data_IF_893474737911
#
_entry.id   IF_893474737911
#
_cell.length_a   1.000
_cell.length_b   1.000
_cell.length_c   1.000
_cell.angle_alpha   90.00
_cell.angle_beta   90.00
_cell.angle_gamma   90.00
#
_symmetry.space_group_name_H-M   'P 1'
#
loop_
_entity.id
_entity.type
_entity.pdbx_description
1 polymer ?
#
# COMPACT_ATOMS: atom_id res chain seq x y z
N UNK A 1 -9.35 -9.23 -19.38
CA UNK A 1 -8.58 -8.18 -19.15
C UNK A 1 -7.72 -8.27 -19.96
N UNK A 2 -6.90 -7.20 -20.66
CA UNK A 2 -5.92 -7.02 -21.85
C UNK A 2 -4.88 -7.80 -21.41
N UNK A 3 -3.98 -8.76 -22.54
CA UNK A 3 -3.16 -9.16 -22.53
C UNK A 3 -1.34 -8.74 -21.44
N UNK A 4 -1.87 -6.97 -21.82
CA UNK A 4 -0.85 -6.34 -21.28
C UNK A 4 -1.13 -6.41 -20.04
N UNK A 5 -2.08 -6.60 -19.13
CA UNK A 5 -2.64 -6.12 -17.88
C UNK A 5 -1.84 -6.81 -16.95
N UNK A 6 -1.52 -6.15 -15.78
CA UNK A 6 -0.18 -6.98 -14.88
C UNK A 6 -0.53 -7.19 -13.89
N UNK A 7 -0.44 -8.26 -13.20
CA UNK A 7 -0.46 -8.99 -12.38
C UNK A 7 0.16 -9.33 -10.92
N UNK A 8 0.09 -8.87 -9.70
CA UNK A 8 1.08 -9.20 -8.96
C UNK A 8 -0.03 -9.32 -7.56
N UNK A 9 1.41 -8.91 -6.54
CA UNK A 9 0.98 -8.92 -4.84
C UNK A 9 2.16 -7.79 -4.48
N UNK A 10 1.74 -7.56 -3.36
CA UNK A 10 2.48 -6.36 -2.67
C UNK A 10 2.35 -6.64 -1.05
N UNK A 11 3.66 -6.49 -0.82
CA UNK A 11 3.81 -5.71 0.41
C UNK A 11 4.25 -4.64 1.02
N UNK A 12 4.85 -4.22 2.19
CA UNK A 12 5.78 -3.09 2.98
C UNK A 12 6.91 -3.68 3.70
N UNK A 13 7.65 -3.26 3.83
CA UNK A 13 9.14 -3.93 4.75
C UNK A 13 9.13 -4.02 6.14
N UNK A 14 8.41 -3.16 6.84
CA UNK A 14 8.44 -3.65 8.19
C UNK A 14 7.23 -4.23 8.49
N UNK A 15 6.24 -4.52 7.73
CA UNK A 15 5.20 -5.52 8.02
C UNK A 15 5.77 -6.96 7.86
N UNK A 16 6.50 -7.02 7.02
CA UNK A 16 7.00 -8.47 6.91
C UNK A 16 8.44 -8.91 7.04
N UNK A 17 9.51 -8.07 7.08
CA UNK A 17 11.06 -8.42 7.30
C UNK A 17 11.33 -8.83 8.37
N UNK A 18 10.67 -7.88 9.55
CA UNK A 18 11.20 -8.51 10.53
C UNK A 18 12.56 -7.38 11.33
N UNK A 19 12.40 -6.97 12.36
CA UNK A 19 13.32 -6.09 13.25
C UNK A 19 14.33 -5.16 12.70
N UNK A 20 12.81 -4.14 12.12
CA UNK A 20 13.10 -3.10 11.47
C UNK A 20 13.66 -2.00 12.97
N UNK A 21 14.51 -1.69 13.66
CA UNK A 21 14.86 -1.69 15.05
C UNK A 21 15.28 0.20 15.17
N UNK A 22 15.70 0.58 13.93
CA UNK A 22 15.69 1.91 14.00
C UNK A 22 14.90 3.27 13.18
N UNK A 23 13.07 2.54 12.93
CA UNK A 23 12.26 2.87 12.47
C UNK A 23 11.05 3.49 14.20
N UNK A 24 10.83 4.50 13.86
CA UNK A 24 9.67 5.00 14.47
C UNK A 24 8.47 4.31 15.23
N UNK A 25 8.17 3.53 14.57
CA UNK A 25 7.41 2.31 14.50
C UNK A 25 7.72 0.98 15.45
N UNK A 26 9.33 0.74 15.41
CA UNK A 26 10.03 -0.25 16.15
C UNK A 26 9.89 0.54 17.93
N UNK A 27 9.98 1.72 17.52
CA UNK A 27 10.33 2.79 19.52
C UNK A 27 8.82 2.52 19.56
N UNK A 28 7.67 2.77 19.10
CA UNK A 28 6.38 2.97 19.40
C UNK A 28 6.16 1.47 20.24
N UNK A 29 6.72 0.20 18.96
CA UNK A 29 5.86 -0.51 19.65
C UNK A 29 6.53 -1.13 21.01
N UNK A 30 7.48 -0.67 21.40
CA UNK A 30 8.43 -1.10 22.22
C UNK A 30 9.04 -0.14 23.59
N UNK A 31 7.86 0.86 23.51
CA UNK A 31 7.29 1.83 24.37
C UNK A 31 6.87 1.77 25.49
N UNK A 32 7.11 1.59 26.76
CA UNK A 32 6.41 1.81 28.22
C UNK A 32 4.89 2.15 28.19
N UNK A 33 4.43 3.00 26.94
CA UNK A 33 3.38 3.31 27.26
C UNK A 33 2.81 3.02 25.38
N UNK A 34 3.16 1.98 24.73
CA UNK A 34 2.72 1.62 23.68
C UNK A 34 1.15 1.19 23.55
N UNK A 35 0.81 1.50 22.69
CA UNK A 35 -0.59 1.32 22.24
C UNK A 35 -0.84 0.03 21.26
N UNK A 36 0.05 -0.40 20.81
CA UNK A 36 0.05 -1.79 20.07
C UNK A 36 -0.46 -2.80 20.43
N UNK A 37 -0.70 -3.61 19.95
CA UNK A 37 -1.44 -5.24 21.12
C UNK A 37 0.08 -6.10 20.92
N UNK A 38 1.12 -5.85 19.94
CA UNK A 38 1.50 -7.27 19.72
C UNK A 38 2.65 -6.44 18.98
N UNK A 39 4.52 -6.39 19.20
CA UNK A 39 5.45 -6.21 18.72
C UNK A 39 5.52 -7.08 17.39
N UNK A 40 5.73 -5.86 16.42
CA UNK A 40 6.34 -6.22 14.50
C UNK A 40 7.55 -7.51 14.84
N UNK A 41 8.21 -7.73 16.03
CA UNK A 41 9.27 -8.64 16.30
C UNK A 41 10.21 -8.75 14.97
N UNK A 42 10.08 -10.53 14.54
CA UNK A 42 11.09 -10.75 13.61
C UNK A 42 9.93 -10.80 11.88
N UNK A 43 8.34 -10.58 12.05
CA UNK A 43 7.65 -10.28 11.33
C UNK A 43 7.64 -11.71 10.75
N UNK A 44 7.41 -11.92 9.35
CA UNK A 44 7.68 -12.96 8.67
C UNK A 44 8.48 -13.55 8.16
N UNK A 45 10.23 -12.97 8.65
CA UNK A 45 11.51 -13.14 8.19
C UNK A 45 11.67 -12.87 6.73
N UNK A 46 10.90 -11.98 6.16
CA UNK A 46 11.45 -11.74 5.08
C UNK A 46 12.70 -11.26 4.34
N UNK A 47 13.32 -10.52 5.50
CA UNK A 47 14.49 -9.80 5.09
C UNK A 47 15.54 -11.01 4.91
N UNK A 48 15.53 -12.13 5.52
CA UNK A 48 16.28 -13.01 4.89
C UNK A 48 15.52 -14.38 3.99
N UNK A 49 14.24 -14.16 3.74
CA UNK A 49 13.44 -15.31 2.92
C UNK A 49 12.62 -14.70 1.52
N UNK A 50 13.05 -13.41 1.25
CA UNK A 50 12.44 -12.92 0.12
C UNK A 50 12.50 -13.33 -1.17
N UNK A 51 13.53 -13.90 -1.49
CA UNK A 51 14.35 -14.85 -2.49
C UNK A 51 13.12 -15.58 -3.11
N UNK A 52 12.49 -16.87 -1.64
CA UNK A 52 11.46 -17.79 -1.52
C UNK A 52 10.29 -17.19 -1.87
N UNK A 53 9.91 -16.22 -1.19
CA UNK A 53 9.10 -15.39 -1.63
C UNK A 53 8.73 -15.14 -2.89
N UNK A 54 9.45 -14.22 -3.44
CA UNK A 54 9.59 -13.83 -5.10
C UNK A 54 9.36 -15.41 -5.74
N UNK A 55 10.23 -16.39 -5.71
CA UNK A 55 9.69 -17.85 -6.63
C UNK A 55 8.56 -17.77 -6.33
N UNK A 56 7.80 -18.15 -5.50
CA UNK A 56 6.52 -18.87 -4.64
C UNK A 56 5.68 -17.89 -5.81
N UNK A 57 5.77 -16.55 -5.80
CA UNK A 57 4.94 -15.80 -6.42
C UNK A 57 5.37 -15.97 -7.97
N UNK A 58 6.29 -16.10 -8.57
CA UNK A 58 6.77 -16.37 -10.12
C UNK A 58 6.17 -17.42 -9.84
N UNK A 59 6.14 -18.50 -9.18
CA UNK A 59 5.56 -20.46 -9.31
C UNK A 59 4.45 -20.27 -9.77
N UNK A 60 3.60 -19.57 -9.11
CA UNK A 60 2.04 -19.05 -9.19
C UNK A 60 1.50 -18.79 -10.77
N UNK A 61 2.54 -18.02 -11.43
CA UNK A 61 1.92 -17.36 -12.52
C UNK A 61 1.72 -15.79 -12.40
N UNK A 62 1.98 -15.27 -11.16
CA UNK A 62 2.34 -13.77 -10.97
C UNK A 62 3.20 -13.13 -11.71
N UNK A 63 2.98 -11.96 -12.00
CA UNK A 63 4.29 -11.11 -12.95
C UNK A 63 4.76 -10.25 -12.14
N UNK A 64 4.12 -9.08 -11.09
CA UNK A 64 5.25 -8.10 -10.30
C UNK A 64 4.78 -8.31 -8.82
N UNK A 65 6.37 -8.05 -8.17
CA UNK A 65 5.98 -8.06 -7.28
C UNK A 65 6.34 -6.13 -6.25
N UNK A 66 5.46 -6.30 -5.64
CA UNK A 66 5.50 -4.43 -5.20
C UNK A 66 5.94 -4.80 -3.51
N UNK A 67 7.43 -4.35 -2.96
CA UNK A 67 7.75 -3.91 -2.15
C UNK A 67 8.89 -2.99 -1.80
N UNK A 68 8.55 -2.61 -0.09
CA UNK A 68 9.18 -1.15 0.25
C UNK A 68 10.93 -0.77 0.40
N UNK A 69 11.82 -0.26 0.13
CA UNK A 69 12.67 -0.06 0.72
C UNK A 69 12.79 0.63 2.00
N UNK A 70 12.93 0.15 3.43
CA UNK A 70 13.10 1.07 4.28
C UNK A 70 14.08 2.12 4.58
N UNK A 71 13.51 3.21 4.76
CA UNK A 71 14.54 4.64 5.08
C UNK A 71 15.27 4.61 6.34
N UNK A 72 14.80 3.32 7.18
CA UNK A 72 15.15 3.47 8.79
C UNK A 72 16.47 2.40 8.42
N UNK A 73 16.45 1.57 7.79
CA UNK A 73 17.59 0.73 7.12
C UNK A 73 18.31 1.72 6.49
N UNK A 74 18.28 2.26 5.48
CA UNK A 74 19.30 2.85 4.66
C UNK A 74 20.45 4.25 5.77
N UNK A 75 18.93 4.82 6.45
CA UNK A 75 19.92 5.80 6.85
C UNK A 75 19.68 5.54 8.62
N UNK A 76 19.88 4.66 9.13
CA UNK A 76 19.71 4.12 10.59
C UNK A 76 19.93 5.50 11.53
N UNK A 77 21.05 6.18 11.16
CA UNK A 77 21.86 7.66 11.71
C UNK A 77 21.49 8.58 11.15
N UNK A 78 21.06 9.84 11.10
CA UNK A 78 21.21 10.55 10.78
C UNK A 78 22.43 11.52 9.83
N UNK A 79 22.43 11.32 8.13
CA UNK A 79 23.58 11.05 7.44
C UNK A 79 24.75 10.00 7.33
N UNK A 80 24.52 9.18 8.12
CA UNK A 80 24.74 7.97 8.22
C UNK A 80 24.04 6.45 7.27
N UNK A 81 24.66 6.90 6.13
CA UNK A 81 24.08 5.84 5.00
C UNK A 81 24.51 4.34 4.67
N UNK A 82 23.63 3.09 4.91
CA UNK A 82 24.26 1.53 5.36
C UNK A 82 23.99 1.30 3.70
N UNK A 83 25.06 1.29 2.76
CA UNK A 83 25.49 0.52 1.54
C UNK A 83 25.10 -0.60 1.84
N UNK A 84 25.43 -1.69 2.98
CA UNK A 84 25.10 -3.21 2.96
C UNK A 84 22.93 -3.03 2.56
N UNK A 85 22.44 -2.34 3.17
CA UNK A 85 21.18 -1.99 3.18
C UNK A 85 21.04 -1.84 1.94
N UNK A 86 21.52 -1.25 1.13
CA UNK A 86 20.93 -0.31 0.02
C UNK A 86 21.18 -1.49 -1.64
N UNK A 87 22.56 -2.62 -0.99
CA UNK A 87 22.81 -3.66 -1.75
C UNK A 87 21.89 -4.81 -1.62
N UNK A 88 21.26 -4.63 -0.19
CA UNK A 88 20.05 -6.21 -0.05
C UNK A 88 18.98 -5.73 -0.45
N UNK A 89 18.66 -4.35 -0.91
CA UNK A 89 17.28 -4.01 -2.03
C UNK A 89 17.55 -4.21 -3.16
N UNK A 90 19.52 -3.52 -3.68
CA UNK A 90 19.58 -4.07 -4.66
C UNK A 90 19.18 -5.68 -5.30
N UNK A 91 19.67 -6.58 -4.06
CA UNK A 91 19.35 -7.89 -4.49
C UNK A 91 18.07 -8.49 -4.68
N UNK A 92 17.02 -7.55 -3.80
CA UNK A 92 15.78 -7.75 -3.93
C UNK A 92 15.29 -7.76 -5.32
N UNK A 93 15.49 -6.75 -5.95
CA UNK A 93 15.66 -6.37 -7.51
C UNK A 93 16.03 -7.29 -7.98
N UNK A 94 17.14 -7.71 -8.49
CA UNK A 94 17.69 -8.68 -8.88
C UNK A 94 17.32 -10.52 -8.75
N UNK A 95 16.45 -10.61 -7.69
CA UNK A 95 15.47 -11.92 -7.30
C UNK A 95 14.67 -11.70 -8.05
N UNK A 96 13.55 -10.28 -8.24
CA UNK A 96 12.38 -10.26 -9.13
C UNK A 96 13.00 -10.72 -10.82
N UNK A 97 14.03 -9.84 -11.20
CA UNK A 97 14.33 -10.28 -12.77
C UNK A 97 15.14 -11.87 -12.55
N UNK A 98 15.20 -12.44 -11.67
CA UNK A 98 15.87 -13.35 -12.10
C UNK A 98 14.61 -14.36 -12.28
N UNK A 99 13.84 -14.29 -11.30
CA UNK A 99 12.48 -15.32 -11.59
C UNK A 99 11.34 -14.71 -12.70
N UNK A 100 11.88 -13.55 -13.37
CA UNK A 100 10.94 -13.16 -14.40
C UNK A 100 10.05 -12.50 -13.94
N UNK A 101 10.05 -11.80 -12.61
CA UNK A 101 9.07 -11.03 -11.69
C UNK A 101 9.41 -9.36 -11.95
N UNK A 102 8.21 -8.47 -12.65
CA UNK A 102 9.18 -7.13 -12.08
C UNK A 102 8.48 -6.92 -10.93
N UNK A 103 9.53 -5.87 -10.57
CA UNK A 103 9.16 -5.26 -9.40
C UNK A 103 9.18 -3.78 -9.34
N UNK A 104 7.57 -3.50 -8.56
CA UNK A 104 7.28 -2.20 -8.19
C UNK A 104 7.62 -1.92 -6.99
N UNK A 105 8.45 -0.75 -6.79
CA UNK A 105 9.23 -0.48 -5.80
C UNK A 105 9.10 1.03 -4.95
N UNK A 106 8.14 1.15 -3.42
CA UNK A 106 7.87 1.71 -3.09
C UNK A 106 8.74 2.57 -2.12
N UNK A 107 9.01 3.59 -2.12
CA UNK A 107 10.36 4.51 -1.70
C UNK A 107 10.52 4.79 -0.42
N UNK A 108 9.01 5.34 0.19
CA UNK A 108 8.41 5.13 1.23
C UNK A 108 7.14 4.92 1.85
N UNK A 109 6.97 4.12 2.65
CA UNK A 109 5.87 3.27 3.10
C UNK A 109 5.45 3.34 4.76
N UNK A 110 5.20 4.04 4.93
CA UNK A 110 4.76 4.65 6.71
C UNK A 110 6.04 4.97 7.26
N UNK A 111 6.78 4.04 7.86
CA UNK A 111 7.40 4.05 8.60
C UNK A 111 9.13 5.15 8.47
N UNK A 112 9.49 5.78 9.27
CA UNK A 112 10.28 6.53 9.28
C UNK A 112 11.51 6.10 10.17
N UNK A 113 12.92 7.05 9.72
CA UNK A 113 13.96 6.51 10.50
C UNK A 113 13.73 7.47 12.18
N UNK A 114 14.06 6.69 13.19
CA UNK A 114 13.31 7.20 14.65
C UNK A 114 13.86 8.32 14.49
N UNK A 115 15.44 8.87 14.04
CA UNK A 115 15.93 10.39 13.88
C UNK A 115 14.96 11.40 13.27
N UNK A 116 14.35 11.41 12.71
CA UNK A 116 13.58 12.14 11.56
C UNK A 116 12.25 12.76 12.35
N UNK A 117 11.64 10.98 13.00
CA UNK A 117 9.72 11.26 13.62
C UNK A 117 10.77 12.16 14.96
N UNK A 118 11.59 11.92 15.82
CA UNK A 118 12.27 12.37 16.84
C UNK A 118 12.20 14.39 16.96
N UNK A 119 12.87 14.34 15.47
CA UNK A 119 12.95 16.27 15.02
C UNK A 119 11.86 16.63 14.64
N UNK A 120 10.56 15.97 14.63
CA UNK A 120 9.33 16.08 14.01
C UNK A 120 8.60 15.62 12.80
N UNK A 121 9.53 14.61 12.66
CA UNK A 121 9.19 14.03 11.01
C UNK A 121 8.57 14.82 9.66
N UNK A 122 7.42 15.15 9.31
CA UNK A 122 7.14 15.56 8.24
C UNK A 122 7.27 16.98 8.32
N UNK A 123 6.56 17.65 9.85
CA UNK A 123 6.50 18.94 10.12
C UNK A 123 8.36 19.79 10.15
N UNK A 124 9.01 18.98 10.51
CA UNK A 124 10.09 19.57 10.30
C UNK A 124 10.78 20.29 9.23
N UNK A 125 11.14 21.91 9.11
CA UNK A 125 11.30 22.55 8.05
C UNK A 125 12.36 22.20 7.21
N UNK A 126 13.03 20.99 7.40
CA UNK A 126 13.94 20.38 6.19
C UNK A 126 13.85 19.15 6.24
N UNK A 127 12.10 18.28 6.22
CA UNK A 127 11.72 17.51 6.27
C UNK A 127 11.86 17.00 4.32
N UNK A 128 12.06 17.99 3.58
CA UNK A 128 11.79 17.82 1.94
C UNK A 128 13.54 17.65 2.16
N UNK A 129 14.36 18.20 2.29
CA UNK A 129 15.65 18.25 2.03
C UNK A 129 16.20 16.51 2.56
N UNK A 130 15.85 16.21 3.79
CA UNK A 130 16.00 14.90 3.94
C UNK A 130 15.58 13.93 3.52
N UNK A 131 14.40 14.20 2.73
CA UNK A 131 14.22 13.14 1.82
C UNK A 131 14.35 13.14 0.38
N UNK A 132 14.78 14.06 0.18
CA UNK A 132 15.22 14.41 -1.42
C UNK A 132 16.79 13.34 -1.11
N UNK A 133 17.52 13.59 -0.27
CA UNK A 133 18.33 13.33 0.38
C UNK A 133 18.54 11.17 -0.12
N UNK A 134 17.66 10.82 0.95
CA UNK A 134 17.20 9.58 0.58
C UNK A 134 17.04 9.17 -0.40
N UNK A 135 16.27 9.62 -1.19
CA UNK A 135 15.91 9.42 -2.71
C UNK A 135 16.70 9.59 -3.16
N UNK A 136 17.46 10.53 -3.33
CA UNK A 136 18.70 10.22 -4.08
C UNK A 136 20.05 9.17 -3.94
N UNK A 137 20.22 8.53 -2.43
CA UNK A 137 21.22 7.31 -2.26
C UNK A 137 20.83 6.68 -2.78
N UNK A 138 19.16 6.09 -3.32
CA UNK A 138 18.26 4.66 -3.41
C UNK A 138 18.50 5.05 -4.69
N UNK A 139 18.54 5.92 -5.23
CA UNK A 139 18.26 6.46 -6.67
C UNK A 139 19.04 5.14 -7.88
N UNK A 140 20.39 4.71 -7.31
CA UNK A 140 21.45 3.87 -8.62
C UNK A 140 20.93 3.18 -8.24
N UNK A 141 20.50 2.35 -7.36
CA UNK A 141 19.87 0.79 -7.41
C UNK A 141 18.53 0.50 -8.10
N UNK A 142 17.62 1.53 -8.52
CA UNK A 142 16.48 1.39 -9.04
C UNK A 142 16.54 1.60 -10.44
N UNK A 143 18.09 1.68 -11.50
CA UNK A 143 18.20 2.09 -12.69
C UNK A 143 17.28 1.27 -13.64
N UNK A 144 17.33 -0.03 -13.73
CA UNK A 144 16.35 -1.33 -13.91
C UNK A 144 14.62 -1.35 -13.79
N UNK A 145 14.54 -0.53 -13.25
CA UNK A 145 12.76 -0.46 -12.10
C UNK A 145 12.18 0.04 -12.97
N UNK A 146 11.17 -0.33 -13.06
CA UNK A 146 9.81 0.37 -14.36
C UNK A 146 9.12 1.27 -13.24
N UNK A 147 8.63 0.06 -12.68
CA UNK A 147 7.80 1.08 -11.93
C UNK A 147 8.15 1.36 -10.25
N UNK A 148 7.50 2.81 -9.88
CA UNK A 148 8.21 3.41 -8.60
C UNK A 148 7.42 3.70 -8.22
N UNK A 149 6.63 3.68 -6.86
CA UNK A 149 5.85 4.50 -5.97
C UNK A 149 6.51 5.52 -5.04
N UNK A 150 6.37 6.71 -5.06
CA UNK A 150 7.26 7.46 -4.40
C UNK A 150 6.58 7.89 -2.89
N UNK A 151 5.44 7.76 -2.48
CA UNK A 151 5.14 7.51 -1.13
C UNK A 151 3.76 6.65 -1.55
N UNK A 152 3.60 5.90 -0.08
CA UNK A 152 2.28 5.08 0.44
C UNK A 152 1.46 5.33 1.08
N UNK A 153 0.63 5.95 0.53
CA UNK A 153 -0.62 6.20 1.32
C UNK A 153 -0.41 7.82 2.27
N UNK A 154 -0.07 8.93 1.73
CA UNK A 154 0.03 9.45 2.22
C UNK A 154 -0.81 10.59 2.70
N UNK A 155 -2.20 10.28 2.76
CA UNK A 155 -3.24 10.52 3.38
C UNK A 155 -3.03 9.92 4.34
N UNK A 156 -3.18 8.33 4.91
CA UNK A 156 -2.91 8.33 6.31
C UNK A 156 -1.88 8.44 6.91
N UNK A 157 -0.47 8.72 6.38
CA UNK A 157 0.73 9.77 7.48
C UNK A 157 0.18 10.74 7.57
N UNK A 158 -0.11 11.37 7.12
CA UNK A 158 -1.28 13.24 7.51
C UNK A 158 -2.27 12.87 8.50
N UNK A 159 -2.40 11.77 8.34
CA UNK A 159 -3.70 11.46 9.63
C UNK A 159 -2.95 11.07 11.33
N UNK A 160 -1.77 9.88 11.08
CA UNK A 160 -1.40 9.31 11.96
C UNK A 160 -0.15 9.88 12.96
N UNK A 161 0.79 10.70 12.39
CA UNK A 161 1.85 11.63 12.47
C UNK A 161 1.40 12.78 12.83
N UNK A 162 0.01 13.60 12.79
CA UNK A 162 -0.65 14.50 13.21
C UNK A 162 -0.95 14.24 14.57
N UNK A 163 -0.89 13.16 15.33
CA UNK A 163 -1.02 13.21 16.55
C UNK A 163 -2.14 12.50 17.03
N UNK A 164 -2.91 11.50 15.95
CA UNK A 164 -4.22 10.60 16.14
C UNK A 164 -3.44 9.07 16.66
N UNK A 165 -2.71 9.47 17.44
CA UNK A 165 -2.46 8.09 18.45
C UNK A 165 -3.76 7.40 18.88
N UNK A 166 -4.19 6.27 18.92
CA UNK A 166 -5.57 5.44 19.33
C UNK A 166 -6.39 5.80 18.56
N UNK A 167 -6.29 6.27 17.24
CA UNK A 167 -7.19 6.49 16.46
C UNK A 167 -7.97 5.28 15.95
N UNK A 168 -9.38 4.79 16.15
CA UNK A 168 -9.69 3.49 15.68
C UNK A 168 -10.45 3.83 14.27
N UNK A 169 -9.55 3.32 13.19
CA UNK A 169 -9.79 3.33 11.82
C UNK A 169 -10.99 2.54 11.54
N UNK A 170 -11.60 1.60 11.93
CA UNK A 170 -12.39 0.73 12.10
C UNK A 170 -13.47 1.29 12.00
N UNK A 171 -13.95 2.71 12.95
CA UNK A 171 -14.94 2.98 13.44
C UNK A 171 -14.89 4.33 12.47
N UNK A 172 -14.99 3.53 11.18
CA UNK A 172 -14.97 4.81 10.01
C UNK A 172 -14.98 6.69 10.38
N UNK A 173 -14.34 6.98 11.41
CA UNK A 173 -14.24 7.97 11.41
C UNK A 173 -12.96 8.81 11.32
N UNK A 174 -12.18 9.17 10.31
CA UNK A 174 -10.95 9.36 9.84
C UNK A 174 -10.73 10.68 10.51
N UNK A 175 -9.76 10.94 11.71
CA UNK A 175 -9.34 12.73 11.88
C UNK A 175 -9.23 13.69 10.77
N UNK A 176 -9.26 14.69 10.65
CA UNK A 176 -9.05 15.29 9.55
C UNK A 176 -6.95 15.64 9.53
N UNK A 177 -6.82 15.42 8.29
CA UNK A 177 -5.42 15.16 7.56
C UNK A 177 -4.27 16.43 8.39
N UNK A 178 -3.01 16.62 8.90
CA UNK A 178 -2.65 18.01 9.49
C UNK A 178 -2.35 18.80 8.36
N UNK A 179 -2.94 19.91 7.70
CA UNK A 179 -2.13 20.66 6.38
C UNK A 179 -0.83 20.44 5.67
N UNK A 180 0.16 20.54 6.99
CA UNK A 180 1.39 21.41 7.16
C UNK A 180 2.21 19.91 6.43
N UNK A 181 1.90 18.63 7.09
CA UNK A 181 1.96 17.63 6.57
C UNK A 181 1.87 17.42 5.78
N UNK A 182 0.27 17.57 5.02
CA UNK A 182 -0.22 17.10 3.41
C UNK A 182 0.62 17.98 2.80
N UNK A 183 0.85 19.27 2.72
CA UNK A 183 1.23 19.96 2.28
C UNK A 183 3.16 19.10 1.91
N UNK A 184 3.23 18.83 3.07
CA UNK A 184 4.79 18.31 2.83
C UNK A 184 5.06 16.83 2.25
N UNK A 185 4.06 16.42 2.08
CA UNK A 185 3.91 15.36 1.71
C UNK A 185 3.64 15.25 -0.01
N UNK A 186 2.51 16.13 -0.25
CA UNK A 186 2.79 16.77 -1.61
C UNK A 186 4.04 17.25 -2.48
N UNK A 187 4.93 18.21 -1.90
CA UNK A 187 5.65 18.65 -1.66
C UNK A 187 6.83 17.82 -2.05
N UNK A 188 7.35 16.58 -1.23
CA UNK A 188 8.10 15.23 -1.28
C UNK A 188 7.80 14.47 -2.43
N UNK A 189 6.53 14.42 -2.44
CA UNK A 189 6.18 13.41 -4.07
C UNK A 189 6.59 14.17 -5.45
N UNK A 190 6.10 15.55 -5.46
CA UNK A 190 6.45 16.37 -6.73
C UNK A 190 8.33 16.16 -6.93
N UNK A 191 9.00 16.86 -5.87
CA UNK A 191 10.51 16.80 -5.95
C UNK A 191 10.75 15.35 -6.14
N UNK A 192 10.42 14.29 -5.42
CA UNK A 192 10.96 12.64 -5.63
C UNK A 192 10.80 12.16 -7.24
N UNK A 193 9.62 12.48 -7.46
CA UNK A 193 9.42 12.05 -9.00
C UNK A 193 10.02 13.40 -9.94
N UNK A 194 10.47 14.15 -9.40
CA UNK A 194 11.31 14.89 -10.48
C UNK A 194 12.78 14.58 -10.64
N UNK A 195 12.96 14.05 -8.76
CA UNK A 195 14.54 13.77 -9.34
C UNK A 195 14.79 12.35 -9.76
N UNK A 196 13.70 11.41 -9.53
CA UNK A 196 13.49 10.14 -9.94
C UNK A 196 13.44 10.37 -12.03
N UNK A 197 12.59 10.98 -12.88
CA UNK A 197 12.64 11.40 -13.86
C UNK A 197 13.75 11.68 -14.53
N UNK A 198 14.79 12.90 -13.58
CA UNK A 198 15.70 12.91 -14.56
C UNK A 198 17.17 12.39 -14.80
N UNK A 199 17.08 11.31 -13.86
CA UNK A 199 17.81 10.09 -13.63
C UNK A 199 17.70 9.19 -14.60
N UNK A 200 16.19 8.60 -14.88
CA UNK A 200 15.34 7.38 -15.08
C UNK A 200 14.54 8.01 -15.65
N UNK A 201 14.50 8.73 -16.74
CA UNK A 201 13.45 9.38 -17.66
C UNK A 201 12.82 8.14 -18.34
N UNK A 202 12.81 7.27 -18.61
CA UNK A 202 11.67 5.73 -18.79
C UNK A 202 10.96 5.42 -17.93
N UNK A 203 11.55 5.73 -16.74
CA UNK A 203 10.34 4.77 -15.33
C UNK A 203 9.24 5.75 -15.34
N UNK A 204 8.25 4.82 -14.38
CA UNK A 204 6.87 5.04 -14.13
C UNK A 204 6.97 5.46 -13.05
N UNK A 205 6.89 6.55 -12.51
CA UNK A 205 6.25 7.44 -11.53
C UNK A 205 5.16 7.65 -10.55
N UNK A 206 4.56 7.26 -9.72
CA UNK A 206 3.32 7.78 -8.98
C UNK A 206 3.48 7.57 -7.83
N UNK A 207 2.29 7.96 -7.10
CA UNK A 207 2.29 7.89 -5.75
C UNK A 207 0.75 6.78 -5.73
N UNK A 208 0.62 6.75 -3.89
CA UNK A 208 -0.90 5.32 -4.30
C UNK A 208 -1.44 6.08 -2.84
N UNK A 209 -2.56 5.85 -3.33
CA UNK A 209 -3.68 6.90 -2.55
C UNK A 209 -4.55 5.89 -1.80
N UNK A 210 -4.72 5.85 -0.26
CA UNK A 210 -5.82 5.20 0.37
C UNK A 210 -6.86 5.62 -0.28
N UNK A 211 -8.06 4.84 -0.71
CA UNK A 211 -9.57 4.92 -1.23
C UNK A 211 -10.42 4.19 -0.62
N UNK A 212 -11.31 5.14 -0.33
CA UNK A 212 -12.85 4.34 0.17
C UNK A 212 -14.10 4.85 -1.15
N UNK A 213 -14.53 3.64 -0.97
CA UNK A 213 -15.94 4.02 -1.68
C UNK A 213 -16.87 4.85 -0.83
N UNK A 214 -16.59 6.80 -0.66
CA UNK A 214 -17.58 7.59 -0.58
C UNK A 214 -18.69 7.74 -0.61
N UNK A 215 -20.15 7.27 0.18
CA UNK A 215 -21.35 7.42 -0.59
C UNK A 215 -22.21 8.80 0.40
N UNK A 216 -22.51 9.43 0.04
CA UNK A 216 -23.41 10.26 0.58
C UNK A 216 -24.72 9.61 1.15
N UNK A 217 -25.16 9.74 2.45
CA UNK A 217 -26.41 9.70 2.60
C UNK A 217 -27.20 11.00 2.30
N UNK A 218 -28.82 10.35 1.42
CA UNK A 218 -29.26 11.26 0.54
C UNK A 218 -29.51 12.78 1.60
N UNK A 219 -29.29 13.80 0.35
CA UNK A 219 -29.29 15.31 0.49
C UNK A 219 -27.82 15.41 1.17
N UNK A 220 -26.95 14.83 1.30
CA UNK A 220 -25.41 14.88 2.39
C UNK A 220 -24.25 15.26 1.30
N UNK A 221 -24.70 15.09 -0.04
CA UNK A 221 -23.85 15.15 -1.15
C UNK A 221 -22.52 15.91 -0.92
N UNK A 222 -22.81 17.09 -0.42
CA UNK A 222 -21.80 18.43 0.11
C UNK A 222 -20.97 18.28 1.43
N UNK A 223 -21.59 17.31 2.21
CA UNK A 223 -20.57 17.39 3.66
C UNK A 223 -20.02 16.09 3.41
N UNK A 224 -20.38 15.01 2.00
CA UNK A 224 -19.08 13.99 2.03
C UNK A 224 -18.06 14.81 1.10
N UNK A 225 -18.68 15.69 0.13
CA UNK A 225 -16.98 16.84 -0.71
C UNK A 225 -16.15 16.95 0.15
N UNK A 226 -16.76 17.53 1.13
CA UNK A 226 -15.92 18.24 2.11
C UNK A 226 -15.63 17.43 3.41
N UNK A 227 -15.71 16.11 3.61
CA UNK A 227 -15.37 15.40 4.07
C UNK A 227 -13.95 14.57 3.43
N UNK A 228 -14.33 14.43 1.95
CA UNK A 228 -13.52 13.47 1.36
C UNK A 228 -12.32 14.01 1.08
N UNK A 229 -12.45 15.56 0.43
CA UNK A 229 -11.21 16.50 -0.27
C UNK A 229 -10.09 16.26 0.54
N UNK A 230 -10.01 16.69 1.61
CA UNK A 230 -8.84 16.89 2.69
C UNK A 230 -8.72 15.50 2.84
N UNK A 231 -8.69 14.02 2.92
CA UNK A 231 -8.61 13.06 3.55
C UNK A 231 -8.36 12.14 2.31
N UNK A 232 -8.54 12.10 1.02
CA UNK A 232 -8.25 11.61 -0.40
C UNK A 232 -7.93 12.48 -1.71
N UNK A 233 -8.90 13.56 -1.90
CA UNK A 233 -9.01 13.94 -3.52
C UNK A 233 -7.68 15.20 -3.17
N UNK A 234 -7.13 15.83 -2.51
CA UNK A 234 -6.21 16.99 -2.19
C UNK A 234 -5.25 16.11 -2.74
N UNK A 235 -4.68 14.55 -2.27
CA UNK A 235 -3.74 13.70 -2.56
C UNK A 235 -3.86 12.98 -4.33
N UNK A 236 -4.73 12.70 -4.58
CA UNK A 236 -5.30 12.24 -5.71
C UNK A 236 -5.03 13.32 -6.60
N UNK A 237 -5.96 14.42 -6.73
CA UNK A 237 -5.06 15.65 -7.30
C UNK A 237 -3.92 16.21 -7.72
N UNK A 238 -2.88 15.73 -6.51
CA UNK A 238 -1.10 16.05 -6.43
C UNK A 238 -0.76 14.87 -7.99
N UNK A 239 -1.53 13.98 -7.96
CA UNK A 239 -1.14 13.33 -8.74
C UNK A 239 -1.30 13.18 -10.35
N UNK A 240 -2.32 13.62 -10.37
CA UNK A 240 -2.48 14.07 -11.32
C UNK A 240 -1.31 14.40 -13.12
N UNK A 241 -1.50 13.83 -13.94
CA UNK A 241 -0.42 13.92 -14.57
C UNK A 241 0.90 13.15 -14.53
N UNK A 242 0.59 12.57 -13.21
CA UNK A 242 2.38 11.39 -13.52
C UNK A 242 1.46 10.53 -14.48
N UNK A 243 2.99 9.22 -14.32
CA UNK A 243 2.77 8.37 -15.16
C UNK A 243 1.62 7.06 -14.72
N UNK A 244 1.74 7.29 -13.24
CA UNK A 244 0.18 6.85 -13.07
C UNK A 244 -0.54 6.59 -11.62
N UNK A 245 -1.59 6.95 -11.43
CA UNK A 245 -1.75 6.76 -9.51
C UNK A 245 -2.18 5.42 -9.31
N UNK A 246 -1.68 5.31 -7.71
CA UNK A 246 -2.00 4.26 -7.31
C UNK A 246 -3.31 4.42 -6.53
N UNK A 247 -3.91 2.85 -6.97
CA UNK A 247 -5.64 3.09 -5.82
C UNK A 247 -5.33 1.78 -4.84
N UNK A 248 -5.51 2.26 -4.01
CA UNK A 248 -5.78 1.20 -2.71
C UNK A 248 -7.25 1.14 -2.10
N UNK A 249 -7.93 0.19 -2.36
CA UNK A 249 -9.06 0.25 -2.15
C UNK A 249 -9.45 -0.60 -1.27
N UNK A 250 -9.85 -0.72 0.27
CA UNK A 250 -10.96 -1.86 0.61
C UNK A 250 -12.58 -1.99 1.05
N UNK A 251 -13.32 -0.89 1.33
CA UNK A 251 -14.24 -0.45 2.23
C UNK A 251 -15.13 0.26 1.66
N UNK A 252 -15.79 0.98 2.58
CA UNK A 252 -16.55 1.69 2.18
C UNK A 252 -17.33 2.85 2.95
N UNK A 253 -17.38 3.93 3.10
CA UNK A 253 -18.04 5.12 4.48
C UNK A 253 -19.55 5.16 3.55
N UNK A 254 -20.38 5.79 4.67
CA UNK A 254 -21.11 6.32 4.11
C UNK A 254 -21.46 7.73 5.45
N UNK A 255 -21.20 9.27 4.51
CA UNK A 255 -21.17 10.06 5.15
C UNK A 255 -22.86 10.70 5.02
N UNK A 256 -22.82 10.91 6.43
CA UNK A 256 -24.42 11.99 6.87
C UNK A 256 -23.49 13.10 7.37
N UNK A 257 -24.82 14.25 7.59
CA UNK A 257 -24.81 15.70 8.18
C UNK A 257 -23.87 15.38 9.16
N UNK A 258 -23.29 14.67 10.23
CA UNK A 258 -22.46 15.06 11.26
C UNK A 258 -21.63 14.37 10.65
N UNK A 259 -21.15 14.03 9.90
CA UNK A 259 -19.23 12.85 9.55
C UNK A 259 -20.19 11.53 9.24
N UNK A 260 -18.76 10.61 9.48
CA UNK A 260 -18.99 9.45 8.91
C UNK A 260 -20.12 8.33 9.50
N UNK A 261 -21.06 8.02 8.98
CA UNK A 261 -22.52 7.11 9.95
C UNK A 261 -21.64 5.24 10.11
N UNK A 262 -22.47 5.26 11.07
CA UNK A 262 -21.70 4.08 11.67
C UNK A 262 -22.60 2.61 10.51
N UNK A 263 -21.82 1.60 10.42
CA UNK A 263 -22.31 0.65 9.77
C UNK A 263 -23.06 -0.72 10.59
N UNK A 264 -24.23 -1.04 10.35
CA UNK A 264 -24.93 -1.43 10.92
C UNK A 264 -24.31 -3.02 11.59
N UNK A 265 -24.51 -3.38 12.56
CA UNK A 265 -24.32 -4.54 13.33
C UNK A 265 -24.02 -5.85 12.66
N UNK A 266 -25.18 -5.88 12.02
CA UNK A 266 -25.58 -7.10 11.29
C UNK A 266 -24.99 -7.29 9.83
N UNK A 267 -24.00 -5.99 9.73
CA UNK A 267 -23.96 -6.51 8.15
C UNK A 267 -22.46 -7.11 8.20
N UNK A 268 -22.07 -8.03 7.46
CA UNK A 268 -20.63 -8.85 7.44
C UNK A 268 -19.18 -8.23 7.40
N UNK A 269 -18.32 -8.43 8.61
CA UNK A 269 -17.46 -7.54 8.59
C UNK A 269 -16.02 -8.83 8.61
N UNK A 270 -14.94 -8.40 8.36
CA UNK A 270 -13.53 -8.76 8.46
C UNK A 270 -12.61 -8.86 9.72
N UNK A 271 -11.64 -9.70 9.06
CA UNK A 271 -10.92 -9.28 10.67
C UNK A 271 -10.21 -8.33 11.21
N UNK A 272 -10.42 -7.05 10.42
CA UNK A 272 -10.06 -6.07 10.46
C UNK A 272 -11.17 -5.19 11.23
N UNK A 273 -12.52 -5.44 11.32
CA UNK A 273 -13.71 -5.20 11.60
C UNK A 273 -14.17 -4.62 10.90
N UNK A 274 -13.81 -4.18 9.27
CA UNK A 274 -14.57 -3.47 8.61
C UNK A 274 -15.26 -4.39 7.51
N UNK A 275 -16.26 -3.91 6.77
CA UNK A 275 -17.32 -4.07 6.42
C UNK A 275 -17.15 -4.74 5.02
N UNK A 276 -17.72 -6.15 4.81
CA UNK A 276 -17.24 -7.02 3.39
C UNK A 276 -18.21 -6.05 2.68
N UNK A 277 -16.97 -5.24 1.63
CA UNK A 277 -17.49 -4.84 0.45
C UNK A 277 -16.44 -4.66 -0.84
N UNK A 278 -16.73 -5.86 -1.82
CA UNK A 278 -15.87 -5.74 -2.67
C UNK A 278 -16.61 -4.73 -4.03
N UNK A 279 -17.39 -4.15 -4.31
CA UNK A 279 -17.76 -3.03 -4.95
C UNK A 279 -16.84 -1.77 -4.62
N UNK A 280 -16.26 -1.51 -3.36
CA UNK A 280 -15.38 -1.13 -3.06
C UNK A 280 -14.26 -0.19 -4.29
N UNK A 281 -13.41 -1.51 -5.16
CA UNK A 281 -12.64 -1.33 -5.64
C UNK A 281 -13.07 -0.82 -6.90
N UNK A 282 -13.97 -1.08 -7.54
CA UNK A 282 -14.67 0.07 -8.73
C UNK A 282 -15.06 1.22 -8.79
N UNK A 283 -15.72 1.64 -7.54
CA UNK A 283 -16.08 3.00 -6.89
C UNK A 283 -15.08 3.49 -6.81
N UNK A 284 -13.63 2.97 -6.21
CA UNK A 284 -12.57 4.00 -6.03
C UNK A 284 -11.64 4.35 -7.05
N UNK A 285 -11.67 3.27 -7.99
CA UNK A 285 -10.93 3.64 -9.17
C UNK A 285 -11.81 4.81 -10.59
N UNK A 286 -13.15 4.60 -10.50
CA UNK A 286 -13.92 6.06 -11.07
C UNK A 286 -14.01 7.15 -10.73
N UNK A 287 -13.88 7.37 -9.23
CA UNK A 287 -14.15 8.11 -8.40
C UNK A 287 -12.42 8.70 -8.58
N UNK A 288 -11.10 8.05 -8.60
CA UNK A 288 -9.74 8.21 -8.96
C UNK A 288 -9.45 8.88 -10.46
N UNK A 289 -10.25 8.34 -11.19
CA UNK A 289 -9.87 8.67 -12.65
C UNK A 289 -10.33 10.07 -13.13
N UNK A 290 -12.18 10.35 -12.14
CA UNK A 290 -12.28 11.49 -12.64
C UNK A 290 -11.50 12.82 -11.80
N UNK A 291 -10.98 12.22 -10.27
CA UNK A 291 -9.98 13.53 -9.82
C UNK A 291 -8.62 13.45 -10.20
N UNK A 292 -8.44 11.95 -10.92
CA UNK A 292 -6.97 12.63 -10.69
C UNK A 292 -6.62 13.23 -12.90
N UNK A 293 -7.61 13.21 -13.32
CA UNK A 293 -8.00 13.97 -14.70
C UNK A 293 -7.19 12.90 -15.59
N UNK A 294 -7.76 11.69 -15.63
CA UNK A 294 -7.73 10.17 -16.46
C UNK A 294 -6.13 10.07 -16.46
N UNK A 295 -5.40 10.64 -15.21
CA UNK A 295 -4.20 10.01 -15.11
C UNK A 295 -4.34 8.02 -15.46
N UNK A 296 -3.29 7.28 -15.71
CA UNK A 296 -3.54 5.73 -15.86
C UNK A 296 -3.38 5.16 -14.45
N UNK A 297 -4.43 4.55 -14.03
CA UNK A 297 -4.77 3.93 -13.13
C UNK A 297 -4.21 2.41 -12.57
N UNK A 298 -3.38 2.05 -11.61
CA UNK A 298 -2.74 1.27 -11.59
C UNK A 298 -3.62 0.62 -9.76
N UNK A 299 -4.40 -0.71 -9.61
CA UNK A 299 -4.23 -1.10 -8.65
C UNK A 299 -3.41 -1.77 -8.12
N UNK A 300 -2.48 -0.77 -6.97
CA UNK A 300 -1.72 -1.34 -5.54
C UNK A 300 -1.92 -2.33 -4.72
N UNK A 301 -3.10 -1.79 -4.46
CA UNK A 301 -3.71 -2.78 -2.81
C UNK A 301 -5.51 -3.11 -3.01
N UNK A 302 -5.77 -4.08 -2.74
CA UNK A 302 -6.56 -4.58 -2.77
C UNK A 302 -6.80 -6.13 -2.00
N UNK A 303 -7.94 -6.11 -1.22
CA UNK A 303 -7.60 -7.63 -0.53
C UNK A 303 -8.58 -6.63 0.65
N UNK A 304 -8.94 -8.59 1.70
CA UNK A 304 -9.27 -8.72 2.61
C UNK A 304 -8.59 -9.59 3.76
N UNK A 305 -8.66 -9.05 5.24
CA UNK A 305 -8.51 -9.82 6.14
C UNK A 305 -9.72 -10.76 6.78
N UNK A 306 -9.24 -12.21 6.34
CA UNK A 306 -9.65 -13.20 6.82
C UNK A 306 -9.12 -14.63 6.61
N UNK A 307 -9.86 -15.41 7.73
CA UNK A 307 -9.17 -17.06 8.25
C UNK A 307 -9.59 -17.68 6.92
N UNK A 308 -10.53 -17.41 6.12
CA UNK A 308 -11.31 -18.35 5.39
C UNK A 308 -10.41 -17.85 3.90
N UNK A 309 -10.21 -18.29 3.58
CA UNK A 309 -9.26 -18.21 2.13
C UNK A 309 -10.43 -18.68 0.78
N UNK A 310 -11.27 -19.35 1.00
CA UNK A 310 -12.51 -19.44 0.06
C UNK A 310 -13.03 -17.68 -0.02
N UNK A 311 -13.46 -16.95 1.16
CA UNK A 311 -13.55 -16.32 1.42
C UNK A 311 -12.90 -14.40 0.88
N UNK A 312 -11.97 -14.83 0.09
CA UNK A 312 -10.59 -14.52 0.20
C UNK A 312 -10.65 -14.33 -1.47
N UNK A 313 -11.42 -15.46 -2.06
CA UNK A 313 -11.41 -15.76 -3.17
C UNK A 313 -12.93 -15.10 -3.23
N UNK A 314 -13.98 -15.17 -3.04
CA UNK A 314 -15.25 -14.65 -3.43
C UNK A 314 -14.80 -13.10 -3.42
N UNK A 315 -14.65 -12.58 -2.30
CA UNK A 315 -14.25 -11.26 -1.95
C UNK A 315 -13.41 -10.72 -3.51
N UNK A 316 -12.42 -11.13 -4.07
CA UNK A 316 -11.51 -11.09 -4.92
C UNK A 316 -12.39 -10.89 -6.35
N UNK A 317 -13.00 -12.02 -6.56
CA UNK A 317 -13.49 -12.67 -7.30
C UNK A 317 -14.57 -10.88 -8.12
N UNK A 318 -15.30 -10.70 -6.93
CA UNK A 318 -16.40 -9.54 -6.64
C UNK A 318 -15.56 -8.62 -7.18
N UNK A 319 -14.81 -8.42 -6.23
CA UNK A 319 -13.79 -6.74 -6.60
C UNK A 319 -13.38 -6.67 -7.68
N UNK A 320 -12.57 -7.70 -8.65
CA UNK A 320 -11.94 -7.66 -10.05
C UNK A 320 -13.66 -7.61 -10.78
N UNK A 321 -14.15 -8.21 -10.56
CA UNK A 321 -15.91 -7.77 -11.23
C UNK A 321 -15.63 -6.40 -11.89
N UNK A 322 -16.26 -5.63 -10.67
CA UNK A 322 -15.85 -3.80 -10.59
C UNK A 322 -15.16 -3.54 -11.18
N UNK A 323 -13.86 -3.99 -11.06
CA UNK A 323 -12.89 -3.07 -11.58
C UNK A 323 -12.74 -3.00 -13.15
N UNK A 324 -13.44 -4.68 -13.83
CA UNK A 324 -14.16 -4.91 -15.00
C UNK A 324 -14.49 -4.03 -15.61
N UNK A 325 -15.44 -3.58 -15.11
CA UNK A 325 -16.63 -3.08 -15.55
C UNK A 325 -16.23 -1.62 -15.95
N UNK A 326 -15.32 -1.11 -14.87
CA UNK A 326 -14.96 -0.02 -15.12
C UNK A 326 -13.79 0.34 -16.29
N UNK A 327 -13.10 -0.71 -16.97
CA UNK A 327 -12.31 -0.78 -17.50
C UNK A 327 -12.88 -0.99 -19.25
N UNK A 328 -14.02 -1.72 -18.66
CA UNK A 328 -14.99 -1.55 -20.26
C UNK A 328 -15.60 -0.20 -20.14
N UNK A 329 -15.88 0.22 -19.32
CA UNK A 329 -16.67 2.00 -19.45
C UNK A 329 -15.49 2.93 -20.04
N UNK A 330 -13.89 2.33 -20.26
CA UNK A 330 -12.80 3.08 -21.02
C UNK A 330 -11.67 4.12 -19.81
N UNK A 331 -11.54 3.59 -18.55
CA UNK A 331 -10.93 3.60 -17.63
C UNK A 331 -9.33 3.07 -17.67
N UNK A 332 -8.42 3.64 -18.40
CA UNK A 332 -7.24 3.12 -18.52
C UNK A 332 -6.81 2.71 -16.86
N UNK A 333 -6.68 1.53 -16.72
CA UNK A 333 -6.12 0.54 -15.66
C UNK A 333 -5.16 -0.62 -16.26
N UNK A 334 -3.58 -0.03 -15.44
CA UNK A 334 -2.89 -0.82 -15.88
C UNK A 334 -2.71 -1.86 -15.13
N UNK A 335 -2.66 -2.61 -13.94
CA UNK A 335 -2.63 -4.06 -13.23
C UNK A 335 -3.36 -3.74 -12.04
N UNK A 336 -3.06 -4.74 -11.51
CA UNK A 336 -3.82 -4.97 -10.18
C UNK A 336 -1.93 -5.63 -9.29
N UNK A 337 -1.94 -5.31 -8.13
CA UNK A 337 -1.63 -5.63 -6.66
C UNK A 337 -2.43 -6.24 -5.85
N UNK A 338 -2.35 -7.33 -5.47
CA UNK A 338 -3.19 -7.88 -4.41
C UNK A 338 -2.53 -7.54 -2.86
N UNK A 339 -3.35 -7.07 -1.99
CA UNK A 339 -2.81 -6.75 -0.67
C UNK A 339 -2.98 -7.89 0.07
N UNK A 340 -2.27 -8.95 0.59
CA UNK A 340 -1.04 -8.72 0.30
C UNK A 340 -0.39 -10.54 0.19
N UNK A 341 0.92 -10.01 -0.69
CA UNK A 341 1.54 -12.04 -0.45
C UNK A 341 1.55 -12.09 0.81
N UNK A 342 2.15 -11.88 1.53
CA UNK A 342 2.26 -12.76 2.89
C UNK A 342 0.90 -12.09 3.94
N UNK A 343 0.97 -13.38 4.50
CA UNK A 343 0.12 -12.63 6.05
C UNK A 343 1.68 -11.52 6.60
N UNK A 344 1.02 -10.45 7.47
CA UNK A 344 1.86 -9.76 7.84
C UNK A 344 1.68 -9.41 9.13
N UNK A 345 2.46 -7.87 9.50
CA UNK A 345 2.45 -7.24 10.66
C UNK A 345 1.24 -5.64 10.20
N UNK A 346 -0.04 -6.24 10.95
CA UNK A 346 -0.71 -5.15 10.40
C UNK A 346 -1.18 -4.27 11.39
N UNK A 347 0.17 -3.26 11.45
CA UNK A 347 0.30 -1.82 12.16
C UNK A 347 -0.01 -2.27 13.31
N UNK A 348 0.07 -3.24 14.34
CA UNK A 348 -0.17 -3.65 15.85
C UNK A 348 -0.36 -4.44 16.30
N UNK A 349 -0.78 -5.37 15.23
CA UNK A 349 -1.12 -7.04 15.56
C UNK A 349 -0.99 -8.19 14.05
N UNK A 350 -0.71 -9.10 14.30
CA UNK A 350 -0.64 -10.26 13.42
C UNK A 350 -2.10 -11.11 13.13
N UNK A 351 -3.53 -10.53 13.98
CA UNK A 351 -4.39 -11.18 13.96
C UNK A 351 -5.03 -11.08 12.30
N UNK A 352 -4.76 -9.80 11.68
CA UNK A 352 -5.48 -9.40 10.31
C UNK A 352 -4.74 -10.29 9.45
N UNK A 353 -5.41 -11.24 8.80
CA UNK A 353 -4.18 -12.34 7.56
C UNK A 353 -4.91 -11.83 6.25
N UNK A 354 -4.07 -11.22 5.25
CA UNK A 354 -4.52 -10.78 4.29
C UNK A 354 -3.65 -11.68 2.66
N UNK A 355 -2.95 -12.54 3.48
CA UNK A 355 -1.55 -12.84 2.51
C UNK A 355 -2.20 -14.06 1.63
N UNK A 356 -1.63 -13.94 0.62
CA UNK A 356 -1.92 -15.10 -0.45
C UNK A 356 -1.29 -16.50 0.17
N UNK A 357 -0.41 -16.21 1.27
CA UNK A 357 1.11 -16.99 1.28
C UNK A 357 0.90 -16.99 2.96
N UNK A 358 0.69 -17.46 3.80
CA UNK A 358 1.03 -17.62 5.26
C UNK A 358 2.05 -18.60 5.57
N UNK A 359 2.34 -18.80 6.92
CA UNK A 359 3.34 -19.00 7.25
C UNK A 359 3.74 -19.34 8.43
N UNK A 360 4.90 -20.33 8.87
CA UNK A 360 4.60 -20.92 10.24
C UNK A 360 5.33 -20.01 11.39
N UNK A 361 5.03 -19.65 12.08
CA UNK A 361 4.90 -18.39 13.57
C UNK A 361 6.86 -19.42 14.32
N UNK A 362 7.03 -20.52 14.21
CA UNK A 362 8.47 -21.06 14.76
C UNK A 362 9.59 -21.48 14.01
N UNK A 363 9.34 -21.94 12.52
CA UNK A 363 10.10 -22.00 11.64
C UNK A 363 10.20 -21.21 10.41
N UNK A 364 9.27 -20.13 10.20
CA UNK A 364 8.67 -19.16 9.16
C UNK A 364 8.55 -20.01 7.88
N UNK A 365 8.07 -21.38 7.48
CA UNK A 365 7.97 -21.96 6.32
C UNK A 365 6.88 -21.56 5.78
N UNK A 366 6.99 -21.29 4.49
CA UNK A 366 6.03 -20.38 3.72
C UNK A 366 4.74 -21.66 3.57
N UNK A 367 3.70 -21.18 3.42
CA UNK A 367 2.11 -22.10 3.31
C UNK A 367 1.39 -21.33 2.35
N UNK A 368 1.52 -21.64 1.15
CA UNK A 368 0.80 -21.15 0.04
C UNK A 368 -0.62 -21.45 -0.15
N UNK A 369 -1.27 -20.18 -0.16
CA UNK A 369 -2.50 -20.95 -0.03
C UNK A 369 -3.06 -21.16 -1.31
N UNK A 370 -4.84 -21.28 -1.60
CA UNK A 370 -5.46 -21.54 -2.57
C UNK A 370 -5.52 -20.17 -3.57
N UNK A 371 -6.18 -19.32 -2.81
CA UNK A 371 -5.89 -17.80 -3.70
C UNK A 371 -4.57 -17.13 -4.43
N UNK A 372 -3.89 -17.94 -4.07
CA UNK A 372 -2.24 -17.62 -4.52
C UNK A 372 -2.81 -18.26 -6.03
N UNK A 373 -2.33 -19.80 -6.09
CA UNK A 373 -2.89 -20.58 -7.39
C UNK A 373 -3.94 -20.08 -8.04
N UNK A 374 -4.85 -19.66 -7.42
CA UNK A 374 -6.24 -18.71 -8.20
C UNK A 374 -5.82 -17.57 -8.99
N UNK A 375 -5.02 -17.06 -8.88
CA UNK A 375 -4.80 -15.73 -8.96
C UNK A 375 -4.13 -15.37 -9.91
N UNK A 376 -2.67 -16.62 -9.78
CA UNK A 376 -1.76 -16.75 -10.33
C UNK A 376 -2.58 -17.49 -12.13
N UNK A 377 -3.39 -18.35 -11.82
CA UNK A 377 -3.99 -18.89 -12.98
C UNK A 377 -4.72 -17.40 -13.90
N UNK A 378 -5.42 -16.80 -13.14
CA UNK A 378 -6.03 -15.68 -13.64
C UNK A 378 -4.77 -14.66 -14.70
N UNK A 379 -3.67 -14.34 -13.87
CA UNK A 379 -2.24 -13.84 -14.77
C UNK A 379 -2.19 -14.85 -15.42
N UNK A 380 -1.96 -15.72 -15.84
CA UNK A 380 -1.73 -16.37 -17.08
C UNK A 380 -2.91 -16.59 -18.06
N UNK A 381 -3.63 -16.80 -17.70
CA UNK A 381 -5.46 -16.88 -18.79
C UNK A 381 -5.63 -15.25 -19.13
N UNK A 382 -5.26 -14.50 -18.28
CA UNK A 382 -6.15 -12.88 -18.37
C UNK A 382 -7.94 -13.34 -18.36
N UNK A 383 -8.36 -14.92 -17.47
CA UNK A 383 -9.68 -14.88 -17.57
C UNK A 383 -10.00 -15.14 -15.87
N UNK A 384 -10.87 -13.92 -15.81
CA UNK A 384 -11.50 -14.46 -14.21
C UNK A 384 -12.52 -15.44 -14.24
N UNK A 385 -12.27 -16.46 -13.33
CA UNK A 385 -13.34 -17.32 -13.29
C UNK A 385 -13.12 -17.66 -12.04
N UNK A 386 -14.37 -18.07 -11.04
CA UNK A 386 -14.19 -18.68 -9.70
C UNK A 386 -14.85 -19.79 -9.72
N UNK A 387 -13.62 -20.10 -9.12
CA UNK A 387 -13.56 -21.54 -8.65
C UNK A 387 -14.52 -22.77 -7.61
N UNK A 388 -15.28 -22.22 -7.30
CA UNK A 388 -16.86 -22.59 -6.28
C UNK A 388 -17.94 -21.85 -6.79
N UNK A 389 -18.11 -21.61 -7.92
CA UNK A 389 -19.59 -20.90 -8.11
C UNK A 389 -19.44 -21.06 -9.71
#
# INVERSE_FOLDING_TARGET
LPIYFIWGAATAGHQIEGNNTSSDWWAREHSPRTDVSEPSGDAANSYNRYREDVRLLADSGLTMYRFGIEWARIEPVEGCFSKAELLHYRAMIDACHEFGVEPMVTIYHFTMPLWFAAEGGWKRPDALDKFKRYVSYVLPILNDVTWICTINEPNMVALTQGGTEGTDFVAASLPAPDPVISKALVDAHHMSRAVIKSELPDAKVGWTIACQAFHAVPGCEKEMEEYQYPREDYFTEAGAGDDFIGVQAYLRTFIGKDGPVPVDDDVERTLTGWEYYPPALGIAVRHTWDVAKHTPIFVTENGIATADDRRRIDYTFDALAGLHDAMDDGIDVRGYTHWSLLDNYEWGSFKPTFGLIGWDKDTFERQPKASLNWLGSISRTGVVTHPYR
#
